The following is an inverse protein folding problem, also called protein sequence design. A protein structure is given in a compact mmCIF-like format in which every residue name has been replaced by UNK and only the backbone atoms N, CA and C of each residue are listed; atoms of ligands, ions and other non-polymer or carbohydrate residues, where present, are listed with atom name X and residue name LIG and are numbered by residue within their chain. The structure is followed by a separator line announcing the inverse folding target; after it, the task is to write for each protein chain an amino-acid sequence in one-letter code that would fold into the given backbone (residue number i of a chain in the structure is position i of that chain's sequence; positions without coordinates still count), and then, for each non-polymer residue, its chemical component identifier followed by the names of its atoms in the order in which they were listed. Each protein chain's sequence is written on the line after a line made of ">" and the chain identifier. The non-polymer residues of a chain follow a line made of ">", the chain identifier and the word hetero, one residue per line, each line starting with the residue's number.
data_IF_314504668894
#
_entry.id   IF_314504668894
#
_cell.length_a   1.000
_cell.length_b   1.000
_cell.length_c   1.000
_cell.angle_alpha   90.00
_cell.angle_beta   90.00
_cell.angle_gamma   90.00
#
_symmetry.space_group_name_H-M   'P 1'
#
loop_
_entity.id
_entity.type
_entity.pdbx_description
1 polymer ?
#
# COMPACT_ATOMS: atom_id res chain seq x y z
N UNK A 1 -58.54 46.47 30.67
CA UNK A 1 -58.08 45.73 29.51
C UNK A 1 -57.32 45.87 28.36
N UNK A 2 -56.58 47.41 28.17
CA UNK A 2 -55.33 47.63 27.14
C UNK A 2 -54.28 46.77 27.68
N UNK A 3 -53.88 46.22 28.96
CA UNK A 3 -52.58 45.47 29.53
C UNK A 3 -52.65 43.73 28.98
N UNK A 4 -53.60 43.30 29.27
CA UNK A 4 -54.30 42.31 28.88
C UNK A 4 -53.71 41.99 27.50
N UNK A 5 -54.03 43.06 26.28
CA UNK A 5 -53.97 42.41 24.78
C UNK A 5 -52.59 43.24 24.59
N UNK A 6 -52.11 43.67 25.40
CA UNK A 6 -49.82 43.98 25.53
C UNK A 6 -49.49 42.95 25.73
N UNK A 7 -49.83 42.45 26.48
CA UNK A 7 -49.58 40.72 27.48
C UNK A 7 -49.65 39.98 26.49
N UNK A 8 -50.60 39.38 25.85
CA UNK A 8 -50.71 38.97 24.60
C UNK A 8 -50.06 39.11 23.36
N UNK A 9 -50.34 40.45 22.74
CA UNK A 9 -49.25 40.38 21.36
C UNK A 9 -48.02 40.23 21.72
N UNK A 10 -47.43 40.71 22.88
CA UNK A 10 -45.90 40.16 23.20
C UNK A 10 -45.63 38.59 23.15
N UNK A 11 -46.63 37.79 23.95
CA UNK A 11 -46.68 36.23 23.22
C UNK A 11 -46.88 35.99 22.36
N UNK A 12 -47.23 36.18 20.85
CA UNK A 12 -47.40 35.68 19.99
C UNK A 12 -46.17 36.52 18.93
N UNK A 13 -45.58 37.52 19.37
CA UNK A 13 -44.16 37.59 18.58
C UNK A 13 -42.76 36.64 18.89
N UNK A 14 -43.07 36.12 20.56
CA UNK A 14 -41.81 34.77 21.02
C UNK A 14 -42.53 33.65 19.52
N UNK A 15 -43.30 33.55 19.69
CA UNK A 15 -44.22 32.27 18.70
C UNK A 15 -43.50 32.34 17.24
N UNK A 16 -43.06 33.01 16.57
CA UNK A 16 -42.66 33.66 15.04
C UNK A 16 -40.94 33.92 15.19
N UNK A 17 -40.42 33.71 16.09
CA UNK A 17 -38.91 33.94 16.21
C UNK A 17 -38.29 32.37 15.42
N UNK A 18 -39.33 31.27 15.38
CA UNK A 18 -38.47 29.92 15.04
C UNK A 18 -38.93 29.75 13.69
N UNK A 19 -39.01 30.55 12.49
CA UNK A 19 -39.20 29.87 11.54
C UNK A 19 -38.24 30.41 10.37
N UNK A 20 -37.06 30.33 10.75
CA UNK A 20 -35.73 30.90 9.76
C UNK A 20 -35.21 29.50 9.86
N UNK A 21 -35.22 29.17 10.64
CA UNK A 21 -33.62 27.07 10.72
C UNK A 21 -34.17 26.59 9.77
N UNK A 22 -35.72 26.19 9.24
CA UNK A 22 -36.49 25.08 8.02
C UNK A 22 -35.45 25.61 6.62
N UNK A 23 -35.57 27.03 6.40
CA UNK A 23 -34.99 27.13 4.81
C UNK A 23 -33.61 27.06 4.95
N UNK A 24 -32.59 27.75 5.69
CA UNK A 24 -31.54 27.73 5.90
C UNK A 24 -30.87 25.75 5.73
N UNK A 25 -31.43 25.14 6.43
CA UNK A 25 -31.06 23.85 6.75
C UNK A 25 -31.47 23.47 5.38
N UNK A 26 -31.89 23.37 4.44
CA UNK A 26 -32.73 22.86 3.32
C UNK A 26 -31.47 23.37 2.43
N UNK A 27 -30.70 24.56 2.30
CA UNK A 27 -30.46 25.26 2.02
C UNK A 27 -28.16 24.37 2.18
N UNK A 28 -27.93 24.02 3.14
CA UNK A 28 -27.02 23.33 3.75
C UNK A 28 -27.27 21.62 2.87
N UNK A 29 -28.49 20.99 3.41
CA UNK A 29 -28.67 20.02 2.69
C UNK A 29 -28.56 19.52 1.12
N UNK A 30 -29.01 20.66 0.50
CA UNK A 30 -28.62 20.65 -1.05
C UNK A 30 -27.05 21.31 -1.33
N UNK A 31 -26.51 22.17 -0.59
CA UNK A 31 -25.00 22.49 -0.98
C UNK A 31 -24.71 20.66 -0.86
N UNK A 32 -25.06 20.11 0.59
CA UNK A 32 -23.76 19.00 0.85
C UNK A 32 -23.97 17.86 -0.20
N UNK A 33 -25.31 17.76 -1.11
CA UNK A 33 -25.93 16.90 -1.84
C UNK A 33 -24.84 17.44 -3.08
N UNK A 34 -25.13 18.41 -3.75
CA UNK A 34 -24.59 19.14 -4.77
C UNK A 34 -22.71 19.14 -4.41
N UNK A 35 -22.12 18.91 -3.19
CA UNK A 35 -20.92 18.95 -3.16
C UNK A 35 -20.25 17.05 -2.92
N UNK A 36 -21.04 16.15 -2.56
CA UNK A 36 -21.04 14.55 -2.83
C UNK A 36 -20.84 14.47 -4.35
N UNK A 37 -21.42 14.99 -4.75
CA UNK A 37 -21.88 14.26 -6.75
C UNK A 37 -20.85 14.88 -7.16
N UNK A 38 -20.01 16.22 -6.54
CA UNK A 38 -18.94 16.60 -7.63
C UNK A 38 -17.45 15.68 -7.21
N UNK A 39 -17.64 15.34 -5.66
CA UNK A 39 -17.03 14.54 -5.33
C UNK A 39 -16.42 13.06 -5.95
N UNK A 40 -17.77 12.46 -5.80
CA UNK A 40 -18.31 11.23 -6.52
C UNK A 40 -17.97 11.46 -7.63
N UNK A 41 -18.19 12.67 -9.00
CA UNK A 41 -17.75 12.41 -10.14
C UNK A 41 -16.33 12.23 -10.67
N UNK A 42 -15.46 13.36 -9.98
CA UNK A 42 -14.18 12.83 -9.92
C UNK A 42 -13.38 12.20 -9.56
N UNK A 43 -14.05 11.24 -8.49
CA UNK A 43 -13.58 10.19 -7.85
C UNK A 43 -13.30 8.89 -8.81
N UNK A 44 -15.09 9.17 -9.61
CA UNK A 44 -15.22 7.50 -10.46
C UNK A 44 -14.34 7.77 -11.85
N UNK A 45 -14.39 8.98 -12.11
CA UNK A 45 -13.17 9.50 -12.93
C UNK A 45 -11.58 9.04 -13.09
N UNK A 46 -11.11 8.92 -11.55
CA UNK A 46 -9.61 9.00 -11.29
C UNK A 46 -9.61 7.56 -10.93
N UNK A 47 -10.49 7.00 -10.54
CA UNK A 47 -10.47 5.18 -10.32
C UNK A 47 -10.34 4.47 -11.28
N UNK A 48 -8.93 4.20 -11.62
CA UNK A 48 -8.32 3.51 -12.41
C UNK A 48 -7.45 3.37 -12.21
N UNK A 49 -6.94 1.89 -12.08
CA UNK A 49 -5.54 1.29 -11.92
C UNK A 49 -4.99 0.59 -12.86
N UNK A 50 -3.63 0.99 -13.18
CA UNK A 50 -3.22 0.30 -14.48
C UNK A 50 -2.69 -0.95 -13.97
N UNK A 51 -2.80 -2.07 -14.98
CA UNK A 51 -1.70 -3.73 -15.58
C UNK A 51 -0.87 -3.45 -15.43
N UNK A 52 -0.23 -3.49 -14.63
CA UNK A 52 1.97 -3.46 -14.92
C UNK A 52 1.79 -5.03 -15.20
N UNK A 53 2.03 -5.38 -16.98
CA UNK A 53 2.80 -6.93 -17.20
C UNK A 53 3.95 -7.12 -16.51
N UNK A 54 3.75 -8.20 -15.63
CA UNK A 54 4.57 -9.26 -15.18
C UNK A 54 5.19 -10.35 -16.52
N UNK A 55 6.52 -10.21 -15.62
CA UNK A 55 7.08 -11.78 -16.72
C UNK A 55 5.70 -13.06 -15.88
N UNK A 56 5.95 -14.33 -16.86
CA UNK A 56 5.66 -15.51 -16.39
C UNK A 56 5.97 -15.84 -14.58
N UNK A 57 7.04 -15.81 -14.49
CA UNK A 57 7.24 -16.38 -13.25
C UNK A 57 7.14 -15.24 -12.20
N UNK A 58 7.20 -14.26 -12.48
CA UNK A 58 6.80 -13.02 -11.22
C UNK A 58 5.10 -13.19 -11.35
N UNK A 59 4.32 -13.39 -12.43
CA UNK A 59 2.85 -12.97 -12.44
C UNK A 59 2.96 -14.60 -11.47
N UNK A 60 3.55 -15.86 -11.67
CA UNK A 60 3.00 -16.95 -10.84
C UNK A 60 3.51 -16.72 -9.41
N UNK A 61 4.36 -15.62 -8.77
CA UNK A 61 4.83 -15.59 -7.49
C UNK A 61 3.50 -14.96 -6.91
N UNK A 62 3.16 -13.52 -7.95
CA UNK A 62 2.54 -12.69 -7.38
C UNK A 62 0.58 -13.35 -7.22
N UNK A 63 0.12 -14.20 -8.19
CA UNK A 63 -1.10 -15.17 -8.12
C UNK A 63 -0.93 -16.26 -6.96
N UNK A 64 0.33 -16.82 -6.66
CA UNK A 64 0.35 -17.76 -5.75
C UNK A 64 -0.39 -17.32 -4.32
N UNK A 65 0.26 -15.44 -4.05
CA UNK A 65 0.02 -14.88 -2.91
C UNK A 65 -1.80 -14.59 -3.00
N UNK A 66 -1.92 -15.10 -2.17
CA UNK A 66 -4.01 -15.50 -2.21
C UNK A 66 -4.46 -14.45 -1.74
N UNK A 67 -3.54 -13.27 -0.62
CA UNK A 67 -3.90 -12.15 0.15
C UNK A 67 -3.71 -10.57 -1.05
N UNK A 68 -2.73 -11.08 -1.93
CA UNK A 68 -2.47 -9.72 -2.45
C UNK A 68 -3.27 -10.09 -4.05
N UNK A 69 -3.65 -11.47 -4.26
CA UNK A 69 -4.51 -11.41 -5.61
C UNK A 69 -6.35 -11.02 -4.82
N UNK A 70 -6.45 -10.74 -3.76
CA UNK A 70 -7.65 -10.64 -3.38
C UNK A 70 -7.66 -8.88 -3.21
N UNK A 71 -6.88 -8.38 -2.68
CA UNK A 71 -6.86 -7.49 -2.76
C UNK A 71 -6.54 -6.61 -3.92
N UNK A 72 -5.54 -7.05 -4.82
CA UNK A 72 -5.50 -6.52 -6.37
C UNK A 72 -6.82 -6.59 -6.75
N UNK A 73 -7.79 -7.64 -6.96
CA UNK A 73 -8.99 -8.07 -7.17
C UNK A 73 -10.06 -6.52 -6.75
N UNK A 74 -10.30 -6.50 -5.16
CA UNK A 74 -11.48 -5.85 -4.89
C UNK A 74 -10.83 -4.18 -5.46
N UNK A 75 -9.22 -3.94 -5.23
CA UNK A 75 -8.89 -2.37 -5.35
C UNK A 75 -9.58 -2.06 -7.08
N UNK A 76 -9.43 -3.12 -8.09
CA UNK A 76 -9.92 -2.83 -9.64
C UNK A 76 -11.28 -2.69 -10.04
N UNK A 77 -11.88 -3.55 -8.94
CA UNK A 77 -13.12 -3.45 -9.07
C UNK A 77 -13.96 -2.33 -8.75
N UNK A 78 -14.38 -0.98 -9.95
CA UNK A 78 -14.55 0.17 -9.45
C UNK A 78 -15.95 0.48 -8.73
N UNK A 79 -16.49 1.24 -7.90
CA UNK A 79 -17.59 1.35 -7.33
C UNK A 79 -18.35 2.29 -8.29
N UNK A 80 -19.48 2.14 -8.70
CA UNK A 80 -20.54 2.53 -9.53
C UNK A 80 -21.88 3.25 -9.20
N UNK A 81 -21.92 3.40 -7.82
CA UNK A 81 -23.65 4.10 -7.37
C UNK A 81 -23.26 4.94 -6.67
N UNK A 82 -22.18 5.13 -5.59
CA UNK A 82 -22.46 6.40 -4.94
C UNK A 82 -21.20 6.68 -4.17
N UNK A 83 -20.84 7.85 -3.49
CA UNK A 83 -19.55 7.82 -2.28
C UNK A 83 -19.89 7.14 -1.19
N UNK A 84 -20.86 6.28 -0.74
CA UNK A 84 -20.93 5.55 0.40
C UNK A 84 -20.41 3.95 -0.35
N UNK A 85 -20.36 3.90 -1.73
CA UNK A 85 -20.29 2.96 -2.38
C UNK A 85 -18.35 2.90 -2.31
N UNK A 86 -17.80 3.76 -2.41
CA UNK A 86 -15.95 4.58 -2.17
C UNK A 86 -15.95 4.06 -1.16
N UNK A 87 -17.10 4.60 0.28
CA UNK A 87 -16.53 4.19 1.67
C UNK A 87 -17.05 2.71 2.31
N UNK A 88 -17.47 2.23 1.21
CA UNK A 88 -17.66 0.96 2.03
C UNK A 88 -16.53 -0.23 0.73
N UNK A 89 -16.04 0.45 -0.35
CA UNK A 89 -14.71 -0.50 -1.01
C UNK A 89 -13.50 -0.04 -0.17
N UNK A 90 -13.29 0.97 0.31
CA UNK A 90 -12.15 1.95 0.95
C UNK A 90 -12.28 0.92 2.56
N UNK A 91 -13.12 0.49 3.19
CA UNK A 91 -13.33 -0.22 4.27
C UNK A 91 -12.98 -1.32 4.21
N UNK A 92 -13.30 -2.38 3.38
CA UNK A 92 -13.18 -3.56 2.42
C UNK A 92 -11.67 -3.23 2.18
N UNK A 93 -11.43 -2.71 1.60
CA UNK A 93 -9.56 -2.70 1.15
C UNK A 93 -8.78 -2.44 2.44
N UNK A 94 -9.08 -2.11 3.07
CA UNK A 94 -8.43 -1.87 4.51
C UNK A 94 -8.59 -3.22 5.15
N UNK A 95 -9.35 -4.09 5.32
CA UNK A 95 -9.55 -5.11 5.78
C UNK A 95 -8.13 -6.26 5.36
N UNK A 96 -8.49 -5.72 3.84
CA UNK A 96 -7.65 -6.74 3.43
C UNK A 96 -5.94 -6.12 3.14
N UNK A 97 -5.18 -5.02 3.23
CA UNK A 97 -4.14 -4.67 3.34
C UNK A 97 -3.90 -5.16 4.26
N UNK A 98 -4.52 -5.14 5.59
CA UNK A 98 -4.21 -5.84 7.24
C UNK A 98 -3.29 -7.13 7.19
N UNK A 99 -3.98 -7.86 6.19
CA UNK A 99 -3.37 -8.91 6.22
C UNK A 99 -2.41 -9.52 5.51
N UNK A 100 -1.76 -8.79 4.73
CA UNK A 100 -0.95 -8.24 3.90
C UNK A 100 0.95 -8.72 4.41
N UNK A 101 0.83 -7.69 5.22
CA UNK A 101 2.30 -7.99 6.19
C UNK A 101 2.54 -9.58 6.60
N UNK A 102 1.37 -9.83 7.23
CA UNK A 102 1.77 -11.48 7.93
C UNK A 102 1.61 -12.93 7.00
N UNK A 103 1.45 -12.62 5.56
CA UNK A 103 0.86 -13.45 4.32
C UNK A 103 2.18 -13.32 2.96
N UNK A 104 3.34 -12.91 3.51
CA UNK A 104 3.93 -12.13 2.90
C UNK A 104 4.86 -14.00 2.06
N UNK A 105 4.99 -14.05 0.92
CA UNK A 105 5.85 -15.37 0.12
C UNK A 105 7.15 -15.38 0.73
N UNK A 106 7.79 -16.36 1.41
CA UNK A 106 9.41 -16.51 1.57
C UNK A 106 10.10 -16.05 0.49
N UNK A 107 9.89 -16.12 -0.66
CA UNK A 107 10.25 -15.60 -2.10
C UNK A 107 10.67 -14.09 -2.46
N UNK A 108 9.70 -13.17 -1.66
CA UNK A 108 9.90 -11.83 -1.44
C UNK A 108 9.97 -11.64 -0.30
N UNK A 109 10.08 -12.40 0.64
CA UNK A 109 10.87 -11.79 2.55
C UNK A 109 11.73 -10.89 1.88
N UNK A 110 11.40 -9.68 1.55
CA UNK A 110 13.02 -9.15 1.69
C UNK A 110 12.41 -7.22 2.17
N UNK A 111 13.27 -6.73 2.65
CA UNK A 111 13.21 -5.12 3.38
C UNK A 111 12.53 -4.39 2.43
N UNK A 112 12.75 -4.21 0.85
CA UNK A 112 12.30 -3.16 0.04
C UNK A 112 10.51 -3.59 -0.24
N UNK A 113 10.16 -5.06 -0.22
CA UNK A 113 8.92 -5.44 -0.20
C UNK A 113 8.01 -5.02 0.84
N UNK A 114 9.06 -4.95 2.10
CA UNK A 114 8.17 -4.56 3.33
C UNK A 114 7.84 -3.15 3.52
N UNK A 115 8.49 -2.19 3.22
CA UNK A 115 8.26 -1.03 2.63
C UNK A 115 7.64 -0.94 2.07
N UNK A 116 7.53 -0.82 0.35
CA UNK A 116 6.76 -0.54 -0.52
C UNK A 116 5.29 -0.79 -0.24
N UNK A 117 4.86 -2.38 0.87
CA UNK A 117 3.64 -2.56 1.12
C UNK A 117 3.53 -1.80 2.44
N UNK A 118 4.06 -1.22 3.05
CA UNK A 118 3.95 -0.25 4.16
C UNK A 118 2.95 1.00 3.49
N UNK A 119 3.68 1.47 2.47
CA UNK A 119 3.22 2.63 1.66
C UNK A 119 2.35 2.36 1.23
N UNK A 120 1.83 1.79 0.51
CA UNK A 120 0.37 1.42 -0.15
C UNK A 120 -0.65 0.94 1.22
N UNK A 121 -0.24 0.20 2.46
CA UNK A 121 -1.17 -0.06 3.39
C UNK A 121 -1.47 1.70 3.93
N UNK A 122 -0.44 2.46 4.19
CA UNK A 122 -0.88 3.27 4.69
C UNK A 122 -2.06 4.68 3.48
N UNK A 123 -1.45 4.43 2.06
CA UNK A 123 -2.45 5.02 1.17
C UNK A 123 -3.91 4.58 1.04
N UNK A 124 -4.03 3.18 1.73
CA UNK A 124 -5.37 2.92 1.51
C UNK A 124 -5.92 3.57 2.78
N UNK A 125 -5.54 3.14 4.21
CA UNK A 125 -5.82 3.60 5.33
C UNK A 125 -6.23 5.03 4.97
N UNK A 126 -5.24 6.02 4.55
CA UNK A 126 -5.52 7.59 4.57
C UNK A 126 -6.71 7.46 3.43
N UNK A 127 -6.78 6.96 2.45
CA UNK A 127 -7.82 7.02 1.46
C UNK A 127 -8.79 6.65 1.96
N UNK A 128 -9.67 5.67 3.03
CA UNK A 128 -10.47 5.55 3.86
C UNK A 128 -10.95 6.68 5.18
N UNK A 129 -9.47 7.03 5.29
CA UNK A 129 -10.04 8.55 6.33
C UNK A 129 -9.99 9.60 5.91
N UNK A 130 -9.87 10.02 4.77
CA UNK A 130 -10.32 11.13 4.19
C UNK A 130 -11.65 10.90 3.22
N UNK A 131 -11.88 9.69 3.05
CA UNK A 131 -13.38 9.47 2.33
C UNK A 131 -14.84 9.40 3.24
N UNK A 132 -14.27 9.19 4.56
CA UNK A 132 -14.86 9.08 5.93
C UNK A 132 -15.34 10.42 6.67
N UNK A 133 -14.86 11.94 6.46
CA UNK A 133 -15.08 12.47 7.09
C UNK A 133 -16.09 13.48 6.15
N UNK A 134 -17.23 14.59 6.90
CA UNK A 134 -17.96 15.33 6.39
C UNK A 134 -17.70 15.96 4.74
N UNK A 135 -16.89 16.73 5.29
CA UNK A 135 -16.40 17.67 3.97
C UNK A 135 -14.90 17.12 3.04
N UNK A 136 -15.43 16.03 2.25
CA UNK A 136 -14.34 15.09 1.58
C UNK A 136 -13.41 16.13 0.84
N UNK A 137 -11.85 16.03 0.98
CA UNK A 137 -11.08 16.70 0.06
C UNK A 137 -10.36 16.47 -1.03
N UNK A 138 -11.62 16.80 -2.24
CA UNK A 138 -11.82 15.79 -3.47
C UNK A 138 -10.40 15.56 -3.97
N UNK A 139 -9.37 16.75 -3.96
CA UNK A 139 -8.06 17.01 -4.88
C UNK A 139 -6.92 15.81 -3.91
N UNK A 140 -7.44 16.02 -2.60
CA UNK A 140 -6.76 14.91 -1.76
C UNK A 140 -6.62 13.22 -1.78
N UNK A 141 -8.06 13.32 -1.82
CA UNK A 141 -8.26 11.61 -2.48
C UNK A 141 -8.32 11.29 -3.75
N UNK A 142 -8.10 12.03 -5.06
CA UNK A 142 -7.84 12.16 -5.97
C UNK A 142 -6.36 11.36 -6.34
N UNK A 143 -5.88 12.47 -5.50
CA UNK A 143 -4.33 12.05 -5.32
C UNK A 143 -3.93 10.96 -4.94
N UNK A 144 -4.48 10.54 -3.99
CA UNK A 144 -4.32 9.28 -3.25
C UNK A 144 -4.35 8.04 -4.21
N UNK A 145 -5.42 8.09 -4.60
CA UNK A 145 -5.69 7.16 -5.83
C UNK A 145 -4.65 7.01 -7.21
N UNK A 146 -4.16 8.11 -7.69
CA UNK A 146 -3.25 8.23 -8.44
C UNK A 146 -1.73 7.78 -7.72
N UNK A 147 -1.32 8.21 -6.86
CA UNK A 147 -0.34 7.76 -5.46
C UNK A 147 -0.48 6.24 -5.53
N UNK A 148 -1.63 5.70 -4.79
CA UNK A 148 -1.73 3.94 -4.87
C UNK A 148 -1.61 3.38 -6.29
N UNK A 149 -2.24 3.89 -7.27
CA UNK A 149 -1.63 3.07 -8.77
C UNK A 149 -0.30 3.14 -8.64
N UNK A 150 0.63 3.86 -8.95
CA UNK A 150 2.00 4.29 -8.96
C UNK A 150 2.57 3.60 -7.54
N UNK A 151 2.56 3.08 -6.89
CA UNK A 151 2.88 2.50 -5.27
C UNK A 151 2.51 0.67 -5.91
N UNK A 152 1.42 0.17 -6.52
CA UNK A 152 0.85 -0.54 -7.02
C UNK A 152 1.90 -1.18 -7.85
N UNK A 153 2.07 -0.46 -9.19
CA UNK A 153 2.93 -0.53 -9.79
C UNK A 153 4.26 -0.71 -9.35
N UNK A 154 4.94 0.16 -8.79
CA UNK A 154 6.52 0.15 -8.37
C UNK A 154 6.76 -1.00 -7.40
N UNK A 155 5.38 -1.99 -6.50
CA UNK A 155 5.46 -3.02 -5.84
C UNK A 155 5.46 -4.40 -6.59
N UNK A 156 5.06 -4.62 -8.00
CA UNK A 156 5.28 -4.71 -9.11
C UNK A 156 6.42 -4.95 -9.69
N UNK A 157 7.16 -4.11 -9.63
CA UNK A 157 8.45 -4.13 -10.32
C UNK A 157 9.87 -4.42 -9.32
N UNK A 158 9.42 -4.28 -8.16
CA UNK A 158 10.15 -4.75 -6.95
C UNK A 158 9.85 -6.24 -7.24
N UNK A 159 9.05 -6.86 -7.61
CA UNK A 159 8.89 -8.29 -7.88
C UNK A 159 9.86 -8.41 -8.84
N UNK A 160 9.26 -7.99 -9.66
CA UNK A 160 9.81 -8.55 -10.90
C UNK A 160 12.20 -8.69 -11.16
N UNK A 161 12.30 -7.44 -10.06
CA UNK A 161 13.93 -6.81 -10.14
C UNK A 161 14.03 -8.12 -8.99
N UNK A 162 13.56 -8.69 -8.35
CA UNK A 162 13.78 -9.81 -7.17
C UNK A 162 13.92 -11.11 -8.18
N UNK A 163 12.93 -11.36 -8.97
CA UNK A 163 13.19 -12.66 -9.76
C UNK A 163 14.02 -12.38 -10.70
N UNK A 164 14.29 -11.41 -11.40
CA UNK A 164 15.61 -10.82 -12.28
C UNK A 164 16.86 -11.26 -11.25
N UNK A 165 17.02 -10.81 -10.65
CA UNK A 165 18.03 -10.74 -9.24
C UNK A 165 18.96 -12.41 -9.28
N UNK A 166 17.38 -12.81 -8.76
CA UNK A 166 17.85 -14.48 -8.63
C UNK A 166 18.51 -15.51 -9.78
N UNK A 167 17.73 -14.68 -11.03
CA UNK A 167 18.40 -15.80 -12.28
C UNK A 167 20.05 -15.03 -12.14
N UNK A 168 20.75 -14.35 -11.36
CA UNK A 168 22.18 -13.85 -11.65
C UNK A 168 22.71 -14.84 -10.23
N UNK A 169 23.53 -15.88 -11.23
CA UNK A 169 24.12 -17.06 -10.53
C UNK A 169 25.90 -16.64 -9.56
N UNK A 170 26.09 -16.70 -8.62
CA UNK A 170 26.95 -16.07 -7.89
C UNK A 170 28.14 -16.64 -8.40
N UNK A 171 29.08 -15.72 -8.68
CA UNK A 171 30.59 -16.42 -9.38
C UNK A 171 31.09 -17.23 -8.15
N UNK A 172 31.99 -18.19 -8.26
CA UNK A 172 33.13 -19.22 -7.59
C UNK A 172 33.78 -17.96 -6.50
N UNK A 173 33.88 -18.44 -5.69
CA UNK A 173 34.18 -17.35 -4.63
C UNK A 173 33.78 -16.14 -4.04
N UNK A 174 32.38 -15.77 -4.39
CA UNK A 174 31.66 -14.53 -4.69
C UNK A 174 31.18 -14.99 -3.23
N UNK A 175 30.69 -16.00 -2.48
CA UNK A 175 30.35 -16.05 -1.31
C UNK A 175 31.03 -15.48 -0.33
N UNK A 176 32.20 -16.09 -0.55
CA UNK A 176 32.90 -16.23 0.42
C UNK A 176 34.01 -15.43 0.64
N UNK A 177 33.86 -14.21 -0.06
CA UNK A 177 34.03 -12.47 -0.31
C UNK A 177 32.66 -12.10 0.96
N UNK A 178 31.56 -12.59 0.35
CA UNK A 178 30.57 -11.42 0.92
C UNK A 178 30.71 -11.67 2.66
N UNK A 179 31.53 -12.98 3.20
CA UNK A 179 31.34 -13.50 4.37
C UNK A 179 32.84 -13.02 4.63
N UNK A 180 33.57 -12.63 4.33
CA UNK A 180 34.50 -11.72 4.56
C UNK A 180 34.11 -10.61 5.18
N UNK A 181 33.86 -9.77 4.15
CA UNK A 181 33.29 -8.19 3.81
C UNK A 181 31.84 -8.04 5.09
N UNK A 182 31.20 -9.24 5.20
CA UNK A 182 29.86 -8.83 5.91
C UNK A 182 30.61 -8.65 7.45
N UNK A 183 31.33 -9.00 8.14
CA UNK A 183 31.97 -9.10 9.47
C UNK A 183 31.35 -10.25 10.22
N UNK A 184 30.72 -11.35 10.10
CA UNK A 184 30.71 -12.11 10.61
C UNK A 184 31.91 -12.68 11.04
N UNK A 185 32.71 -12.16 12.47
CA UNK A 185 33.95 -12.82 13.09
C UNK A 185 33.67 -14.32 12.99
N UNK A 186 34.48 -15.15 11.95
CA UNK A 186 34.65 -16.76 12.03
C UNK A 186 35.43 -16.59 13.06
N UNK A 187 34.66 -17.60 14.19
CA UNK A 187 35.68 -18.36 15.25
C UNK A 187 36.83 -18.64 14.67
N UNK A 188 37.91 -18.52 15.71
CA UNK A 188 39.79 -19.20 14.81
C UNK A 188 39.37 -20.12 13.85
N UNK A 189 40.02 -20.06 12.60
CA UNK A 189 40.84 -21.01 12.05
C UNK A 189 40.91 -21.90 12.37
N UNK A 190 40.51 -23.30 12.75
CA UNK A 190 41.58 -24.27 13.44
C UNK A 190 42.76 -23.87 12.39
N UNK A 191 43.77 -23.52 13.38
CA UNK A 191 45.54 -23.46 12.32
C UNK A 191 45.40 -24.81 11.70
N UNK A 192 45.88 -24.74 10.30
CA UNK A 192 46.25 -25.76 9.33
C UNK A 192 47.44 -26.34 10.15
N UNK A 193 46.98 -27.86 10.85
CA UNK A 193 48.42 -28.28 11.58
C UNK A 193 49.95 -28.43 10.76
N UNK A 194 50.08 -27.40 11.06
CA UNK A 194 51.74 -27.52 10.52
C UNK A 194 52.59 -28.53 11.00
N UNK A 195 52.53 -29.88 11.16
CA UNK A 195 53.04 -30.78 11.30
C UNK A 195 52.68 -32.00 10.59
N UNK A 196 52.77 -32.03 9.14
CA UNK A 196 53.81 -32.70 8.10
C UNK A 196 53.46 -31.90 7.15
N UNK A 197 54.43 -30.99 6.45
CA UNK A 197 55.03 -31.22 5.00
C UNK A 197 54.45 -32.95 4.13
N UNK A 198 54.21 -33.38 3.51
CA UNK A 198 53.90 -34.52 2.67
C UNK A 198 54.78 -33.83 1.73
N UNK A 199 56.59 -34.15 1.60
CA UNK A 199 57.39 -33.92 0.64
C UNK A 199 56.94 -34.84 -0.70
N UNK A 200 55.83 -34.01 -1.08
CA UNK A 200 56.01 -34.67 -2.65
C UNK A 200 57.58 -34.76 -3.35
N UNK A 201 58.75 -35.55 -3.20
CA UNK A 201 59.84 -35.69 -3.69
C UNK A 201 59.45 -34.92 -5.56
N UNK A 202 59.56 -34.12 -6.29
CA UNK A 202 59.92 -34.12 -7.47
C UNK A 202 60.96 -34.45 -7.72
N UNK A 203 61.14 -35.58 -8.72
CA UNK A 203 62.31 -36.16 -9.21
C UNK A 203 63.33 -34.90 -10.29
N UNK A 204 64.42 -35.39 -9.50
CA UNK A 204 65.70 -34.79 -10.13
C UNK A 204 65.89 -34.88 -11.71
N UNK A 205 65.90 -33.39 -12.71
CA UNK A 205 65.91 -33.77 -14.27
C UNK A 205 66.74 -34.86 -14.43
N UNK A 206 67.64 -35.19 -13.58
CA UNK A 206 68.87 -36.19 -13.75
C UNK A 206 68.03 -38.00 -14.30
N UNK A 207 66.92 -38.05 -13.44
CA UNK A 207 66.58 -39.04 -14.11
C UNK A 207 65.19 -39.25 -15.33
N UNK A 208 65.34 -38.04 -16.04
CA UNK A 208 64.73 -38.06 -17.21
C UNK A 208 65.81 -37.97 -18.18
N UNK A 209 66.67 -39.08 -18.35
CA UNK A 209 67.35 -39.86 -20.03
C UNK A 209 67.60 -41.01 -19.93
#
# INVERSE_FOLDING_TARGET
>A
MKSFFLYNLGLILLLLSCKNEEQDNSIEIQKSIKQKELVFNSLDKAWFFSERKLTPESEFIALNWNEWRLFINELKQKPKSSISAFKLKTKNLVQKVDLLPNTIPIKLQKPQINVRLSVIITKVKALNMFLNIDRIPEKRVIKLVSDLNLEVNAFNDQIEEIVRRNHIQMEEGEEDMIKHVGGKKLEPLVKPDIQNPQVEEVPSFEEIK
#
